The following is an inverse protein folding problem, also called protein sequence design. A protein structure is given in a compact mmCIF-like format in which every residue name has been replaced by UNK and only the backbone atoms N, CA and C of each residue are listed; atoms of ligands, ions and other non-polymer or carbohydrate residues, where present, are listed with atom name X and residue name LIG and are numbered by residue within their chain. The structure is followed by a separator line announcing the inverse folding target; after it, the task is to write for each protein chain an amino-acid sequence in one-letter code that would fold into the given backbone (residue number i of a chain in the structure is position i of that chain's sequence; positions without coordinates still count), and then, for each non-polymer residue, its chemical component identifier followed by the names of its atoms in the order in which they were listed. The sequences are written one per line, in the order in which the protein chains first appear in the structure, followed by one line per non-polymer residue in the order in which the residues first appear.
data_IF_306562958772
#
_entry.id   IF_306562958772
#
_cell.length_a   1.000
_cell.length_b   1.000
_cell.length_c   1.000
_cell.angle_alpha   90.00
_cell.angle_beta   90.00
_cell.angle_gamma   90.00
#
_symmetry.space_group_name_H-M   'P 1'
#
loop_
_entity.id
_entity.type
_entity.pdbx_description
1 polymer ?
#
# COMPACT_ATOMS: atom_id res chain seq x y z
N UNK A 1 4.26 -17.31 -3.33
CA UNK A 1 2.50 -17.43 -3.31
C UNK A 1 2.96 -15.83 -2.87
N UNK A 2 1.88 -15.27 -3.66
CA UNK A 2 0.98 -13.98 -4.01
C UNK A 2 0.66 -13.33 -2.79
N UNK A 3 1.52 -12.66 -1.88
CA UNK A 3 1.18 -12.05 -0.82
C UNK A 3 -0.28 -10.99 -0.58
N UNK A 4 -0.79 -11.17 -0.06
CA UNK A 4 -2.06 -10.27 -0.06
C UNK A 4 -1.94 -9.38 0.73
N UNK A 5 -2.70 -7.49 -0.35
CA UNK A 5 -2.19 -6.46 0.89
C UNK A 5 -3.05 -6.35 1.79
N UNK A 6 -4.33 -7.13 1.88
CA UNK A 6 -5.54 -7.06 2.87
C UNK A 6 -5.03 -6.87 4.39
N UNK A 7 -4.00 -7.82 4.82
CA UNK A 7 -4.44 -7.81 6.16
C UNK A 7 -3.77 -6.39 7.00
N UNK A 8 -2.65 -5.73 5.55
CA UNK A 8 -2.61 -4.31 6.58
C UNK A 8 -3.03 -3.41 5.96
N UNK A 9 -4.21 -3.43 4.73
CA UNK A 9 -5.29 -2.69 5.02
C UNK A 9 -6.31 -2.79 5.84
N UNK A 10 -6.55 -3.74 6.62
CA UNK A 10 -7.00 -3.97 7.50
C UNK A 10 -6.74 -3.19 8.72
N UNK A 11 -5.55 -3.98 9.33
CA UNK A 11 -4.76 -3.11 10.14
C UNK A 11 -4.81 -1.78 10.37
N UNK A 12 -4.45 -0.73 9.38
CA UNK A 12 -4.43 0.54 9.47
C UNK A 12 -5.62 1.27 8.53
N UNK A 13 -6.87 0.38 9.02
CA UNK A 13 -8.14 0.73 8.36
C UNK A 13 -8.04 1.88 7.09
N UNK A 14 -6.80 1.25 6.12
CA UNK A 14 -6.64 1.81 5.09
C UNK A 14 -7.46 1.65 3.58
N UNK A 15 -7.75 2.56 2.80
CA UNK A 15 -8.47 2.55 1.80
C UNK A 15 -7.76 2.50 0.04
N UNK A 16 -8.37 0.98 -0.07
CA UNK A 16 -7.48 1.06 -1.93
C UNK A 16 -8.62 1.88 -2.82
N UNK A 17 -7.19 2.87 -3.49
CA UNK A 17 -7.84 3.80 -4.55
C UNK A 17 -8.26 3.08 -5.91
N UNK A 18 -8.86 3.44 -6.86
CA UNK A 18 -9.42 3.06 -7.66
C UNK A 18 -7.95 3.38 -8.68
N UNK A 19 -7.69 2.11 -9.55
CA UNK A 19 -6.70 2.41 -10.77
C UNK A 19 -7.23 2.52 -11.79
N UNK A 20 -7.21 3.44 -12.54
CA UNK A 20 -7.05 4.35 -13.57
C UNK A 20 -6.74 3.56 -14.72
N UNK A 21 -5.45 2.50 -14.88
CA UNK A 21 -5.46 1.80 -16.10
C UNK A 21 -4.38 0.54 -14.93
N UNK A 22 -4.57 -0.54 -16.08
CA UNK A 22 -3.78 -1.81 -15.37
C UNK A 22 -2.61 -1.93 -14.83
N UNK A 23 -1.44 -0.55 -15.57
CA UNK A 23 -0.11 -0.84 -15.81
C UNK A 23 0.14 -0.10 -14.16
N UNK A 24 -0.70 1.17 -13.89
CA UNK A 24 -0.61 2.25 -12.67
C UNK A 24 -0.06 1.24 -11.24
N UNK A 25 0.37 1.83 -10.18
CA UNK A 25 0.22 1.15 -9.01
C UNK A 25 -0.74 1.16 -8.92
N UNK A 26 -0.95 -0.04 -7.52
CA UNK A 26 -1.88 -0.22 -6.95
C UNK A 26 -1.43 0.97 -5.65
N UNK A 27 -2.79 2.04 -5.23
CA UNK A 27 -2.72 3.01 -4.67
C UNK A 27 -3.35 2.76 -3.37
N UNK A 28 -2.85 2.64 -1.81
CA UNK A 28 -3.67 2.79 -0.73
C UNK A 28 -3.09 3.74 0.26
N UNK A 29 -4.42 4.51 0.07
CA UNK A 29 -4.97 5.72 1.46
C UNK A 29 -5.01 5.34 2.49
N UNK A 30 -4.21 5.61 3.37
CA UNK A 30 -3.75 6.10 5.13
C UNK A 30 -4.64 7.20 5.59
N UNK A 31 -4.97 6.78 7.13
CA UNK A 31 -5.13 8.32 7.53
C UNK A 31 -4.22 9.26 8.31
N UNK A 32 -2.81 8.57 8.15
CA UNK A 32 -1.80 9.67 8.48
C UNK A 32 -0.53 9.43 7.47
N UNK A 33 0.10 10.12 7.25
CA UNK A 33 1.77 9.85 6.79
C UNK A 33 2.43 9.17 7.74
N UNK A 34 2.20 8.90 9.15
CA UNK A 34 3.01 8.12 9.64
C UNK A 34 2.98 6.64 10.02
N UNK A 35 1.41 6.27 9.81
CA UNK A 35 1.16 5.24 8.84
C UNK A 35 1.23 4.65 7.66
N UNK A 36 1.24 5.40 6.90
CA UNK A 36 1.53 5.16 5.24
C UNK A 36 3.33 5.19 5.40
N UNK A 37 3.82 5.66 5.69
CA UNK A 37 5.57 5.25 5.94
C UNK A 37 5.40 3.87 6.48
N UNK A 38 4.75 3.16 7.57
CA UNK A 38 4.93 2.01 8.58
C UNK A 38 4.46 1.21 7.58
N UNK A 39 3.24 1.29 6.60
CA UNK A 39 2.82 0.70 5.64
C UNK A 39 3.90 0.00 5.01
N UNK A 40 4.57 0.95 4.41
CA UNK A 40 5.54 0.72 3.25
C UNK A 40 6.70 -0.12 4.00
N UNK A 41 6.59 0.19 4.73
CA UNK A 41 7.90 -1.48 5.19
C UNK A 41 7.26 -2.70 5.57
N UNK A 42 6.04 -2.88 5.96
CA UNK A 42 5.01 -4.10 6.14
C UNK A 42 4.55 -4.47 4.82
N UNK A 43 4.29 -3.87 3.87
CA UNK A 43 3.97 -4.29 2.42
C UNK A 43 5.40 -4.21 1.93
N UNK A 44 6.71 -3.85 1.96
CA UNK A 44 7.67 -4.58 1.37
C UNK A 44 8.12 -5.59 1.56
N UNK A 45 8.03 -5.85 3.72
CA UNK A 45 8.60 -7.32 3.99
C UNK A 45 7.65 -8.46 3.69
N UNK A 46 6.04 -8.01 3.75
CA UNK A 46 4.91 -9.29 3.54
C UNK A 46 5.10 -9.56 1.88
N UNK A 47 5.16 -8.89 1.36
CA UNK A 47 4.56 -8.65 -0.39
C UNK A 47 6.12 -8.88 -1.13
N UNK A 48 7.67 -8.78 -0.71
CA UNK A 48 8.36 -8.34 -1.83
C UNK A 48 8.32 -7.14 -2.75
N UNK A 49 6.86 -6.56 -2.70
CA UNK A 49 7.15 -5.75 -4.22
C UNK A 49 7.60 -4.37 -3.17
N UNK A 50 7.55 -3.55 -4.46
CA UNK A 50 8.56 -1.99 -4.53
C UNK A 50 6.69 -0.81 -3.82
N UNK A 51 7.29 -0.44 -3.25
CA UNK A 51 6.27 0.44 -3.11
C UNK A 51 7.24 1.63 -1.93
N UNK A 52 6.25 2.41 -2.12
CA UNK A 52 6.75 3.80 -1.44
C UNK A 52 5.73 4.38 -1.27
N UNK A 53 5.48 5.52 -0.11
CA UNK A 53 4.44 6.45 0.22
C UNK A 53 4.58 8.10 -0.11
N UNK A 54 3.36 8.43 -1.05
CA UNK A 54 3.49 10.07 -1.45
C UNK A 54 2.55 10.72 0.51
N UNK A 55 3.04 11.19 0.99
CA UNK A 55 2.30 11.66 1.93
C UNK A 55 1.28 10.29 2.87
N UNK A 56 0.09 10.61 2.58
CA UNK A 56 -0.60 9.22 3.37
C UNK A 56 -1.12 8.33 2.09
N UNK A 57 -0.39 8.22 1.01
CA UNK A 57 -1.22 7.38 -0.03
C UNK A 57 0.17 6.76 -0.35
N UNK A 58 0.36 5.44 -0.05
CA UNK A 58 1.08 4.09 -0.18
C UNK A 58 1.13 3.20 -1.96
N UNK A 59 1.64 3.99 -2.81
CA UNK A 59 1.56 3.39 -4.12
C UNK A 59 2.57 1.80 -4.20
N UNK A 60 1.71 1.19 -4.50
CA UNK A 60 2.95 -0.31 -4.71
C UNK A 60 2.80 -0.84 -5.83
N UNK A 61 3.91 -1.36 -6.88
CA UNK A 61 4.11 -1.80 -7.62
C UNK A 61 3.81 -3.25 -7.54
N UNK A 62 3.83 -4.01 -9.00
CA UNK A 62 3.77 -5.53 -9.39
C UNK A 62 4.83 -5.86 -9.06
#
# INVERSE_FOLDING_TARGET
MSKSLAPIIKKYNAKRLKKDNPWAPQRIQFNSNREASQAVWEINASTGRECFNDGDVVNVYR
#
